data_IF_497023629234
#
_entry.id   IF_497023629234
#
_cell.length_a   1.000
_cell.length_b   1.000
_cell.length_c   1.000
_cell.angle_alpha   90.00
_cell.angle_beta   90.00
_cell.angle_gamma   90.00
#
_symmetry.space_group_name_H-M   'P 1'
#
loop_
_entity.id
_entity.type
_entity.pdbx_description
1 polymer ?
#
# COMPACT_ATOMS: atom_id res chain seq x y z
N UNK A 1 -21.49 10.07 1.49
CA UNK A 1 -22.55 10.54 -0.30
C UNK A 1 -22.96 12.06 0.27
N UNK A 2 -22.89 12.86 1.39
CA UNK A 2 -23.42 14.19 1.36
C UNK A 2 -22.25 14.72 0.66
N UNK A 3 -20.92 14.79 1.30
CA UNK A 3 -19.53 15.52 0.30
C UNK A 3 -20.16 15.19 -0.81
N UNK A 4 -20.40 14.19 -1.27
CA UNK A 4 -20.51 14.27 -3.38
C UNK A 4 -21.17 14.69 -4.02
N UNK A 5 -22.83 14.87 -3.05
CA UNK A 5 -23.31 15.31 -3.48
C UNK A 5 -23.46 17.30 -3.54
N UNK A 6 -22.83 17.57 -2.05
CA UNK A 6 -22.45 18.80 -2.40
C UNK A 6 -21.37 19.35 -3.52
N UNK A 7 -20.66 18.25 -3.68
CA UNK A 7 -19.43 19.18 -4.92
C UNK A 7 -20.37 18.45 -6.29
N UNK A 8 -21.49 17.92 -6.89
CA UNK A 8 -21.98 17.78 -8.03
C UNK A 8 -22.91 18.85 -7.91
N UNK A 9 -23.44 19.41 -6.90
CA UNK A 9 -24.43 21.01 -6.80
C UNK A 9 -23.31 21.64 -7.12
N UNK A 10 -22.14 22.20 -6.79
CA UNK A 10 -21.07 23.06 -6.49
C UNK A 10 -20.90 23.14 -8.13
N UNK A 11 -20.22 21.96 -8.79
CA UNK A 11 -20.02 22.05 -10.03
C UNK A 11 -20.55 21.51 -11.01
N UNK A 12 -22.15 21.99 -10.73
CA UNK A 12 -23.24 22.06 -11.61
C UNK A 12 -23.21 20.41 -12.30
N UNK A 13 -22.70 19.77 -11.53
CA UNK A 13 -23.11 18.42 -12.88
C UNK A 13 -24.02 17.45 -11.94
N UNK A 14 -24.59 16.75 -12.51
CA UNK A 14 -24.90 15.29 -12.43
C UNK A 14 -24.10 14.20 -11.23
N UNK A 15 -25.36 13.90 -10.25
CA UNK A 15 -24.16 12.99 -8.77
C UNK A 15 -23.62 11.42 -9.52
N UNK A 16 -24.36 10.95 -10.91
CA UNK A 16 -23.37 9.83 -11.29
C UNK A 16 -22.32 10.33 -11.86
N UNK A 17 -22.08 11.02 -12.71
CA UNK A 17 -21.11 11.95 -13.26
C UNK A 17 -19.97 11.72 -12.08
N UNK A 18 -20.03 13.01 -11.03
CA UNK A 18 -19.29 12.93 -9.94
C UNK A 18 -18.33 12.45 -9.63
N UNK A 19 -20.05 10.91 -9.26
CA UNK A 19 -19.06 9.25 -8.85
C UNK A 19 -18.38 8.33 -9.89
N UNK A 20 -18.69 8.47 -11.04
CA UNK A 20 -17.92 7.72 -12.18
C UNK A 20 -16.64 8.54 -12.19
N UNK A 21 -16.57 9.90 -12.22
CA UNK A 21 -14.84 10.66 -12.08
C UNK A 21 -14.67 10.16 -11.15
N UNK A 22 -14.46 10.30 -9.95
CA UNK A 22 -13.81 9.98 -8.19
C UNK A 22 -13.67 8.55 -8.73
N UNK A 23 -14.19 7.96 -9.26
CA UNK A 23 -13.88 6.20 -9.18
C UNK A 23 -12.91 5.99 -10.03
N UNK A 24 -12.78 6.66 -11.60
CA UNK A 24 -11.97 6.85 -12.27
C UNK A 24 -10.67 7.26 -11.97
N UNK A 25 -10.46 8.87 -11.57
CA UNK A 25 -9.50 9.05 -10.66
C UNK A 25 -9.06 8.42 -9.52
N UNK A 26 -9.75 7.68 -8.96
CA UNK A 26 -8.90 6.57 -7.60
C UNK A 26 -8.72 5.14 -8.51
N UNK A 27 -9.12 5.13 -9.55
CA UNK A 27 -8.25 3.54 -10.51
C UNK A 27 -7.81 3.78 -10.99
N UNK A 28 -7.43 5.29 -11.70
CA UNK A 28 -5.81 5.70 -12.22
C UNK A 28 -5.26 6.13 -11.62
N UNK A 29 -5.24 6.74 -10.40
CA UNK A 29 -4.37 7.02 -9.25
C UNK A 29 -3.01 6.25 -9.35
N UNK A 30 -2.21 6.49 -9.85
CA UNK A 30 -0.78 5.24 -9.74
C UNK A 30 -0.17 5.34 -8.88
N UNK A 31 -0.43 3.67 -8.59
CA UNK A 31 0.31 3.48 -7.42
C UNK A 31 1.12 3.85 -7.06
N UNK A 32 1.99 4.68 -5.97
CA UNK A 32 3.28 4.79 -6.36
C UNK A 32 4.30 3.99 -6.12
N UNK A 33 5.52 3.72 -6.84
CA UNK A 33 5.92 3.01 -7.28
C UNK A 33 7.19 3.17 -5.88
N UNK A 34 6.55 1.86 -5.09
CA UNK A 34 7.58 1.58 -4.50
C UNK A 34 8.79 1.04 -4.57
N UNK A 35 8.93 1.19 -6.20
CA UNK A 35 10.41 0.67 -6.52
C UNK A 35 11.60 1.57 -6.45
N UNK A 36 12.15 1.82 -5.08
CA UNK A 36 12.87 2.06 -4.30
C UNK A 36 13.81 1.12 -4.52
N UNK A 37 14.55 1.06 -4.68
CA UNK A 37 16.30 0.26 -4.54
C UNK A 37 15.43 -1.18 -3.76
N UNK A 38 14.61 -1.86 -3.38
CA UNK A 38 14.32 -3.09 -2.78
C UNK A 38 14.45 -4.05 -3.94
N UNK A 39 15.03 -4.84 -3.64
CA UNK A 39 15.60 -5.79 -4.49
C UNK A 39 14.41 -6.92 -5.38
N UNK A 40 14.52 -7.21 -6.88
CA UNK A 40 13.36 -7.53 -7.19
C UNK A 40 12.53 -8.90 -6.36
N UNK A 41 11.29 -8.02 -5.96
CA UNK A 41 10.28 -8.48 -5.24
C UNK A 41 10.20 -10.15 -6.01
N UNK A 42 10.27 -10.79 -5.13
CA UNK A 42 9.85 -12.40 -6.10
C UNK A 42 8.68 -12.85 -5.35
N UNK A 43 7.18 -12.90 -6.80
CA UNK A 43 6.13 -13.68 -6.07
C UNK A 43 6.20 -14.54 -6.36
N UNK A 44 5.61 -15.54 -5.82
CA UNK A 44 5.58 -16.82 -6.07
C UNK A 44 3.72 -17.55 -5.10
N UNK A 45 3.52 -19.05 -5.58
CA UNK A 45 2.10 -19.08 -5.39
C UNK A 45 2.53 -20.54 -4.69
N UNK A 46 2.36 -20.24 -3.28
CA UNK A 46 1.95 -21.61 -2.16
C UNK A 46 1.35 -22.66 -3.01
N UNK A 47 2.11 -24.02 -2.59
CA UNK A 47 1.66 -24.65 -3.38
C UNK A 47 0.49 -25.56 -2.52
N UNK A 48 0.12 -24.90 -1.56
CA UNK A 48 -0.85 -26.17 -0.46
C UNK A 48 -2.15 -24.87 -0.25
N UNK A 49 -2.19 -23.63 -0.43
CA UNK A 49 -3.00 -22.53 -0.46
C UNK A 49 -3.74 -22.14 -1.90
N UNK A 50 -3.01 -22.07 -2.52
CA UNK A 50 -2.59 -21.67 -4.16
C UNK A 50 -2.50 -20.00 -3.75
N UNK A 51 -1.95 -18.97 -2.69
CA UNK A 51 -1.99 -17.97 -2.78
C UNK A 51 -0.77 -17.54 -2.69
N UNK A 52 -0.52 -16.26 -3.59
CA UNK A 52 0.43 -15.66 -3.72
C UNK A 52 1.00 -15.25 -2.59
N UNK A 53 2.54 -15.44 -2.51
CA UNK A 53 3.98 -15.55 -1.59
C UNK A 53 4.61 -14.35 -1.69
N UNK A 54 4.81 -13.80 -1.04
CA UNK A 54 6.15 -12.79 -1.14
C UNK A 54 7.28 -13.91 -0.68
N UNK A 55 8.11 -14.26 -1.25
CA UNK A 55 9.46 -14.75 -1.50
C UNK A 55 10.74 -13.93 -0.54
N UNK A 56 10.81 -14.02 0.72
CA UNK A 56 11.68 -13.39 0.80
C UNK A 56 13.46 -13.65 0.77
N UNK A 57 14.66 -12.78 0.33
CA UNK A 57 15.59 -12.47 -0.30
C UNK A 57 16.34 -13.62 0.91
N UNK A 58 17.56 -14.58 0.82
CA UNK A 58 18.19 -15.74 1.90
C UNK A 58 18.96 -14.59 2.98
N UNK A 59 19.23 -13.64 2.88
CA UNK A 59 19.98 -12.34 3.63
C UNK A 59 18.86 -11.64 4.46
N UNK A 60 17.90 -12.31 4.69
CA UNK A 60 16.27 -11.59 5.14
C UNK A 60 16.99 -11.69 6.91
N UNK A 61 16.29 -10.60 7.46
CA UNK A 61 15.92 -10.83 9.13
C UNK A 61 15.08 -11.90 9.64
N UNK A 62 14.17 -12.06 9.10
CA UNK A 62 13.23 -13.25 9.31
C UNK A 62 14.05 -14.76 9.67
N UNK A 63 15.08 -14.86 8.96
CA UNK A 63 16.20 -16.63 8.54
C UNK A 63 17.22 -16.37 10.21
N UNK A 64 17.34 -15.21 11.12
CA UNK A 64 18.43 -15.16 11.77
C UNK A 64 18.07 -14.62 12.71
N UNK A 65 16.75 -14.40 13.07
CA UNK A 65 16.18 -13.23 14.16
C UNK A 65 14.88 -14.14 14.56
N UNK A 66 15.20 -13.76 15.74
CA UNK A 66 13.85 -14.54 16.83
C UNK A 66 12.88 -13.62 16.72
N UNK A 67 11.33 -13.81 16.88
CA UNK A 67 9.72 -13.62 16.70
C UNK A 67 10.11 -12.21 17.00
N UNK A 68 10.38 -12.18 18.58
CA UNK A 68 10.74 -11.11 19.12
C UNK A 68 11.70 -9.95 18.80
N UNK A 69 12.66 -10.29 17.96
CA UNK A 69 13.58 -9.47 17.54
C UNK A 69 12.88 -8.74 16.04
N UNK A 70 12.15 -9.61 15.70
CA UNK A 70 11.85 -8.99 14.08
C UNK A 70 10.38 -8.37 14.66
N UNK A 71 9.56 -8.33 15.66
CA UNK A 71 8.83 -7.42 16.09
C UNK A 71 9.54 -5.84 16.97
N UNK A 72 10.64 -6.12 17.39
CA UNK A 72 11.21 -4.74 17.50
C UNK A 72 11.50 -4.03 16.30
N UNK A 73 12.19 -4.85 15.63
CA UNK A 73 12.78 -4.04 14.27
C UNK A 73 11.74 -3.62 13.71
N UNK A 74 10.51 -3.96 13.69
CA UNK A 74 9.35 -3.37 12.69
C UNK A 74 9.06 -2.48 13.63
N UNK A 75 8.94 -2.40 14.66
CA UNK A 75 8.52 -1.21 15.46
C UNK A 75 9.33 0.24 15.20
N UNK A 76 11.01 0.06 15.23
CA UNK A 76 11.70 0.75 14.92
C UNK A 76 11.78 1.60 13.61
N UNK A 77 11.50 0.38 12.68
CA UNK A 77 11.26 0.86 11.62
C UNK A 77 10.01 1.83 10.65
N UNK A 78 9.23 1.64 11.96
CA UNK A 78 7.94 1.99 11.72
C UNK A 78 7.79 3.80 12.45
N UNK A 79 8.65 3.75 13.31
CA UNK A 79 8.51 5.00 14.40
C UNK A 79 10.14 5.79 13.25
N UNK A 80 10.69 5.25 12.48
CA UNK A 80 11.26 5.87 11.59
C UNK A 80 10.75 6.80 10.56
N UNK A 81 9.65 5.75 9.51
CA UNK A 81 8.95 6.15 8.39
C UNK A 81 8.14 7.23 9.00
N UNK A 82 7.54 7.18 10.32
CA UNK A 82 6.55 8.30 10.44
C UNK A 82 6.90 9.67 10.91
N UNK A 83 8.36 9.56 11.67
CA UNK A 83 9.54 10.76 11.32
C UNK A 83 9.71 11.62 10.20
N UNK A 84 9.75 10.41 9.17
CA UNK A 84 10.17 10.97 7.53
C UNK A 84 8.53 11.54 7.16
N UNK A 85 7.57 11.06 7.59
CA UNK A 85 6.56 11.47 6.80
C UNK A 85 6.34 12.66 7.48
N UNK A 86 6.59 13.49 8.60
CA UNK A 86 6.34 14.25 9.12
C UNK A 86 7.31 15.28 9.03
N UNK A 87 8.69 15.25 8.10
CA UNK A 87 9.54 16.40 7.75
C UNK A 87 9.17 17.18 6.22
#
# INVERSE_FOLDING_TARGET
>A
MKRVKLRALHDGRKLTDTVAQLLRAGLDAATPSIIGKHARVVIKKDRRTGAPVIQCPPDAPARRMTAQQLRELEIESQEREDLERLS
#
